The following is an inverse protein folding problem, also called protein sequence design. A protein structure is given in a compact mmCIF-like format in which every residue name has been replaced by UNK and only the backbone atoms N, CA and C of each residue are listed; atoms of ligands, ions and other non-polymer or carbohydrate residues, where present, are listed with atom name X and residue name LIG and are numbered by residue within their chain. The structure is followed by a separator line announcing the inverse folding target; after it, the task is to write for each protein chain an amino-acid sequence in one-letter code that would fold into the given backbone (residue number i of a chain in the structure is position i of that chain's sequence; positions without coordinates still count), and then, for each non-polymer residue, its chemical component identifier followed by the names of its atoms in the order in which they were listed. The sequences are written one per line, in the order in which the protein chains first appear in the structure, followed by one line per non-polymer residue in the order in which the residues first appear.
data_IF_701301288613
#
_entry.id   IF_701301288613
#
_cell.length_a   1.000
_cell.length_b   1.000
_cell.length_c   1.000
_cell.angle_alpha   90.00
_cell.angle_beta   90.00
_cell.angle_gamma   90.00
#
_symmetry.space_group_name_H-M   'P 1'
#
loop_
_entity.id
_entity.type
_entity.pdbx_description
1 polymer ?
#
# COMPACT_ATOMS: atom_id res chain seq x y z
N UNK A 1 2.97 -19.01 88.62
CA UNK A 1 2.61 -20.33 88.25
C UNK A 1 2.53 -20.03 86.38
N UNK A 2 3.26 -19.95 85.59
CA UNK A 2 3.61 -21.25 84.52
C UNK A 2 2.43 -21.47 83.65
N UNK A 3 2.68 -21.04 82.24
CA UNK A 3 3.07 -21.76 81.29
C UNK A 3 3.90 -21.46 80.24
N UNK A 4 5.27 -21.30 79.78
CA UNK A 4 5.94 -21.01 78.85
C UNK A 4 5.77 -22.17 78.02
N UNK A 5 4.84 -22.69 76.95
CA UNK A 5 4.76 -23.82 76.75
C UNK A 5 4.36 -23.16 74.84
N UNK A 6 4.19 -22.11 74.39
CA UNK A 6 2.94 -22.31 73.04
C UNK A 6 4.23 -21.17 72.54
N UNK A 7 5.27 -20.80 72.62
CA UNK A 7 6.44 -20.44 71.81
C UNK A 7 7.28 -21.10 70.78
N UNK A 8 7.12 -22.69 70.75
CA UNK A 8 7.75 -23.42 70.21
C UNK A 8 6.99 -24.44 69.11
N UNK A 9 6.33 -24.16 68.21
CA UNK A 9 5.98 -24.51 66.91
C UNK A 9 6.14 -23.27 66.20
N UNK A 10 7.38 -23.54 65.76
CA UNK A 10 7.81 -24.03 64.69
C UNK A 10 7.26 -24.01 63.00
N UNK A 11 7.08 -22.60 62.17
CA UNK A 11 8.59 -22.23 62.01
C UNK A 11 8.80 -23.56 60.66
N UNK A 12 7.58 -23.96 60.17
CA UNK A 12 7.71 -25.39 59.03
C UNK A 12 6.42 -24.87 58.11
N UNK A 13 5.76 -23.90 57.81
CA UNK A 13 4.61 -24.01 56.77
C UNK A 13 4.92 -22.79 56.34
N UNK A 14 5.49 -21.79 55.99
CA UNK A 14 6.29 -20.71 55.17
C UNK A 14 7.04 -21.13 53.86
N UNK A 15 7.35 -22.08 53.90
CA UNK A 15 8.22 -22.39 52.54
C UNK A 15 7.72 -23.63 51.17
N UNK A 16 6.49 -23.58 51.38
CA UNK A 16 6.03 -24.60 50.32
C UNK A 16 5.04 -23.35 49.40
N UNK A 17 5.26 -22.57 49.47
CA UNK A 17 3.69 -21.58 48.29
C UNK A 17 4.17 -20.63 47.48
N UNK A 18 5.86 -20.95 47.40
CA UNK A 18 6.46 -19.53 47.04
C UNK A 18 7.33 -20.50 45.36
N UNK A 19 6.75 -21.63 44.97
CA UNK A 19 7.04 -22.44 43.79
C UNK A 19 6.00 -22.99 42.87
N UNK A 20 4.66 -21.81 42.90
CA UNK A 20 4.03 -21.83 41.72
C UNK A 20 4.76 -20.82 40.97
N UNK A 21 5.57 -20.53 40.56
CA UNK A 21 6.25 -19.97 39.30
C UNK A 21 5.62 -20.66 38.66
N UNK A 22 4.23 -20.43 37.59
CA UNK A 22 4.06 -20.65 36.67
C UNK A 22 5.07 -20.02 35.50
N UNK A 23 6.11 -21.01 35.38
CA UNK A 23 6.45 -20.41 33.92
C UNK A 23 5.82 -20.26 32.62
N UNK A 24 5.32 -19.37 32.30
CA UNK A 24 4.58 -18.61 31.74
C UNK A 24 5.71 -18.79 29.90
N UNK A 25 5.57 -20.02 30.04
CA UNK A 25 6.38 -20.41 29.06
C UNK A 25 5.91 -19.04 27.75
N UNK A 26 6.57 -17.88 27.57
CA UNK A 26 7.05 -16.86 26.70
C UNK A 26 6.85 -17.78 25.33
N UNK A 27 5.38 -17.49 24.85
CA UNK A 27 5.54 -18.37 23.18
C UNK A 27 6.61 -17.67 22.40
N UNK A 28 7.31 -18.50 22.12
CA UNK A 28 8.69 -18.33 21.14
C UNK A 28 8.07 -17.85 20.07
N UNK A 29 6.73 -17.90 19.49
CA UNK A 29 5.80 -17.82 18.17
C UNK A 29 4.54 -17.29 18.76
N UNK A 30 4.91 -15.60 18.71
CA UNK A 30 3.57 -15.00 19.16
C UNK A 30 2.51 -15.04 18.13
N UNK A 31 2.35 -15.56 16.62
CA UNK A 31 1.07 -15.58 15.71
C UNK A 31 0.40 -17.20 16.19
N UNK A 32 1.13 -18.15 16.84
CA UNK A 32 0.68 -19.33 17.35
C UNK A 32 -0.99 -19.47 17.14
N UNK A 33 -1.76 -20.19 16.36
CA UNK A 33 -3.28 -20.37 16.26
C UNK A 33 -3.70 -18.68 16.21
N UNK A 34 -3.47 -18.10 15.43
CA UNK A 34 -4.09 -16.61 14.41
C UNK A 34 -3.60 -16.99 13.17
N UNK A 35 -4.53 -16.19 12.18
CA UNK A 35 -4.26 -16.48 10.85
C UNK A 35 -4.62 -15.01 10.35
N UNK A 36 -3.71 -14.81 9.24
CA UNK A 36 -3.88 -13.39 7.93
C UNK A 36 -3.49 -13.89 7.31
N UNK A 37 -4.58 -12.76 6.26
CA UNK A 37 -4.86 -12.61 5.22
C UNK A 37 -4.31 -11.32 4.32
N UNK A 38 -3.22 -11.33 3.54
CA UNK A 38 -2.75 -10.53 3.12
C UNK A 38 -3.50 -9.94 2.07
N UNK A 39 -3.80 -8.44 1.63
CA UNK A 39 -4.23 -8.21 0.47
C UNK A 39 -3.38 -7.05 -0.26
N UNK A 40 -3.56 -6.98 -1.28
CA UNK A 40 -2.73 -6.19 -2.53
C UNK A 40 -3.71 -5.56 -3.60
N UNK A 41 -3.46 -4.78 -4.39
CA UNK A 41 -3.71 -4.42 -5.64
C UNK A 41 -3.56 -5.40 -6.98
N UNK A 42 -4.40 -5.29 -7.74
CA UNK A 42 -3.95 -6.03 -9.21
C UNK A 42 -2.48 -5.39 -9.69
N UNK A 43 -1.78 -4.78 -9.10
CA UNK A 43 -0.13 -4.33 -9.66
C UNK A 43 0.56 -5.95 -8.94
N UNK A 44 1.24 -6.05 -9.92
CA UNK A 44 1.98 -7.58 -9.91
C UNK A 44 2.94 -7.38 -9.52
N UNK A 45 4.06 -5.97 -9.18
CA UNK A 45 4.99 -5.75 -8.70
C UNK A 45 4.71 -5.90 -7.07
N UNK A 46 3.41 -5.61 -6.47
CA UNK A 46 3.37 -5.66 -5.45
C UNK A 46 3.58 -6.93 -4.18
N UNK A 47 3.76 -7.74 -5.37
CA UNK A 47 3.50 -9.54 -4.70
C UNK A 47 4.81 -9.61 -3.84
N UNK A 48 5.97 -8.77 -4.45
CA UNK A 48 7.33 -9.23 -3.72
C UNK A 48 7.41 -8.56 -2.12
N UNK A 49 6.82 -7.56 -2.03
CA UNK A 49 6.90 -7.02 -0.78
C UNK A 49 5.96 -7.65 0.02
N UNK A 50 4.72 -8.00 -0.26
CA UNK A 50 3.55 -8.51 0.14
C UNK A 50 4.20 -9.65 0.86
N UNK A 51 4.57 -10.43 -0.10
CA UNK A 51 5.10 -11.69 0.17
C UNK A 51 6.38 -11.85 1.53
N UNK A 52 7.47 -10.89 1.51
CA UNK A 52 8.59 -10.63 2.61
C UNK A 52 7.59 -10.31 3.96
N UNK A 53 7.08 -9.71 4.20
CA UNK A 53 5.78 -9.64 5.18
C UNK A 53 5.19 -10.81 5.53
N UNK A 54 4.79 -11.36 4.81
CA UNK A 54 4.10 -12.44 4.35
C UNK A 54 5.36 -13.86 5.63
N UNK A 55 6.42 -14.09 5.00
CA UNK A 55 7.38 -14.54 5.55
C UNK A 55 7.81 -14.43 6.44
N UNK A 56 7.68 -12.92 7.16
CA UNK A 56 8.06 -12.63 8.74
C UNK A 56 7.01 -13.16 9.43
N UNK A 57 5.81 -12.73 8.67
CA UNK A 57 4.76 -13.59 9.89
C UNK A 57 4.60 -14.83 10.29
N UNK A 58 4.91 -15.72 9.07
CA UNK A 58 5.26 -17.35 8.98
C UNK A 58 6.07 -17.45 9.95
N UNK A 59 7.48 -17.11 10.20
CA UNK A 59 8.58 -17.25 11.24
C UNK A 59 7.81 -16.87 12.62
N UNK A 60 7.30 -16.08 13.06
CA UNK A 60 6.39 -15.43 13.70
C UNK A 60 5.35 -16.63 14.37
N UNK A 61 5.28 -17.15 14.05
CA UNK A 61 4.14 -18.61 13.89
C UNK A 61 2.68 -18.26 13.55
N UNK A 62 2.49 -17.82 12.26
CA UNK A 62 1.33 -17.06 12.02
C UNK A 62 0.70 -18.29 10.86
N UNK A 63 -0.27 -18.40 10.57
CA UNK A 63 -0.74 -19.01 9.36
C UNK A 63 -1.22 -18.52 8.44
N UNK A 64 -0.42 -18.16 7.43
CA UNK A 64 -0.40 -16.75 6.43
C UNK A 64 -1.58 -17.49 5.01
N UNK A 65 -2.89 -16.80 4.76
CA UNK A 65 -3.40 -17.26 3.52
C UNK A 65 -2.85 -16.69 2.39
N UNK A 66 -3.68 -17.24 1.36
CA UNK A 66 -2.91 -16.63 0.09
C UNK A 66 -3.47 -15.24 -0.14
N UNK A 67 -2.32 -14.60 -0.87
CA UNK A 67 -2.95 -12.87 -1.18
C UNK A 67 -3.87 -13.07 -1.75
N UNK A 68 -5.17 -12.11 -1.26
CA UNK A 68 -6.36 -11.77 -2.19
C UNK A 68 -5.97 -10.06 -2.48
N UNK A 69 -6.45 -10.42 -4.21
CA UNK A 69 -6.15 -9.40 -4.54
C UNK A 69 -7.84 -8.43 -4.57
N UNK A 70 -7.48 -6.63 -3.97
CA UNK A 70 -8.53 -5.52 -3.63
C UNK A 70 -7.82 -4.76 -4.26
N UNK A 71 -9.02 -3.89 -4.74
CA UNK A 71 -8.46 -2.23 -4.94
C UNK A 71 -8.28 -1.19 -3.93
N UNK A 72 -7.95 -0.61 -3.97
CA UNK A 72 -6.98 0.17 -2.65
C UNK A 72 -8.16 0.61 -1.41
N UNK A 73 -9.29 1.17 -2.33
CA UNK A 73 -10.17 1.32 -1.24
C UNK A 73 -11.24 0.58 -0.69
N UNK A 74 -11.60 -0.51 -1.44
CA UNK A 74 -12.05 -2.14 -0.51
C UNK A 74 -11.03 -2.37 0.00
N UNK A 75 -9.58 -2.49 -0.25
CA UNK A 75 -8.90 -3.53 0.54
C UNK A 75 -8.54 -2.51 2.33
N UNK A 76 -8.73 -0.97 2.16
CA UNK A 76 -8.39 -0.25 3.40
C UNK A 76 -10.01 -0.59 4.27
N UNK A 77 -10.90 -0.54 3.73
CA UNK A 77 -12.05 -1.18 4.36
C UNK A 77 -12.40 -2.44 4.63
N UNK A 78 -11.72 -3.45 4.13
CA UNK A 78 -11.39 -4.79 4.71
C UNK A 78 -11.00 -4.99 5.54
N UNK A 79 -9.59 -4.39 5.83
CA UNK A 79 -8.71 -4.63 6.80
C UNK A 79 -9.50 -4.07 8.00
N UNK A 80 -10.08 -2.50 8.22
CA UNK A 80 -11.00 -1.93 8.88
C UNK A 80 -12.00 -3.14 9.64
N UNK A 81 -11.97 -3.66 9.31
CA UNK A 81 -13.34 -4.71 9.49
C UNK A 81 -12.98 -5.89 9.85
N UNK A 82 -11.80 -6.47 9.65
CA UNK A 82 -10.91 -7.93 10.03
C UNK A 82 -11.30 -8.88 8.76
N UNK A 83 -11.90 -8.46 7.53
CA UNK A 83 -11.86 -9.54 6.04
C UNK A 83 -10.65 -9.81 5.48
N UNK A 84 -9.90 -8.65 5.48
CA UNK A 84 -8.04 -9.10 5.84
C UNK A 84 -7.45 -8.50 6.51
N UNK A 85 -6.02 -8.65 6.74
CA UNK A 85 -5.14 -8.05 7.76
C UNK A 85 -4.29 -7.25 7.55
N UNK A 86 -3.56 -7.17 6.26
CA UNK A 86 -2.14 -5.93 5.96
C UNK A 86 -2.62 -6.16 5.00
N UNK A 87 -1.58 -4.55 4.33
CA UNK A 87 -1.08 -4.11 2.88
C UNK A 87 0.07 -3.76 3.26
N UNK A 88 1.22 -4.15 2.45
CA UNK A 88 2.60 -3.70 2.33
C UNK A 88 2.65 -2.99 1.49
N UNK A 89 2.25 -1.66 0.78
CA UNK A 89 1.62 -0.87 0.02
C UNK A 89 0.83 0.16 0.41
N UNK A 90 0.54 0.70 1.59
CA UNK A 90 0.08 1.51 1.32
C UNK A 90 1.11 2.85 1.09
N UNK A 91 0.50 3.51 0.07
CA UNK A 91 1.42 4.50 -0.35
C UNK A 91 0.80 6.06 1.02
N UNK A 92 2.00 6.56 0.96
CA UNK A 92 1.28 7.93 1.52
C UNK A 92 1.93 8.77 1.04
N UNK A 93 1.64 9.97 0.65
CA UNK A 93 0.60 10.56 1.11
C UNK A 93 -0.76 10.08 0.27
N UNK A 94 -1.02 9.50 -0.97
CA UNK A 94 -2.02 9.39 -1.77
C UNK A 94 -3.07 8.21 -0.68
N UNK A 95 -2.69 7.17 -0.38
CA UNK A 95 -3.76 6.70 0.33
C UNK A 95 -4.66 7.36 1.90
N UNK A 96 -3.84 8.24 2.27
CA UNK A 96 -4.53 8.79 3.03
C UNK A 96 -6.11 9.04 3.24
N UNK A 97 -6.38 9.42 2.53
CA UNK A 97 -8.40 9.46 2.08
C UNK A 97 -8.91 7.99 2.46
N UNK A 98 -8.15 6.63 1.85
CA UNK A 98 -8.55 5.61 1.93
C UNK A 98 -8.45 5.14 3.71
N UNK A 99 -7.43 5.50 4.34
CA UNK A 99 -7.23 5.06 5.50
C UNK A 99 -8.06 5.70 6.09
N UNK A 100 -8.41 6.90 6.39
CA UNK A 100 -9.43 7.93 7.19
C UNK A 100 -10.80 7.68 6.93
N UNK A 101 -11.14 7.58 5.66
CA UNK A 101 -12.60 7.15 5.19
C UNK A 101 -12.63 5.63 5.91
N UNK A 102 -11.87 4.50 6.11
CA UNK A 102 -11.93 3.20 6.33
C UNK A 102 -11.91 3.20 8.41
N UNK A 103 -12.01 4.71 8.85
CA UNK A 103 -11.86 4.51 10.05
C UNK A 103 -10.43 5.20 10.74
N UNK A 104 -9.54 5.61 10.08
CA UNK A 104 -7.95 5.77 10.73
C UNK A 104 -8.18 5.01 11.47
N UNK A 105 -7.02 5.60 12.39
CA UNK A 105 -6.34 5.24 13.47
C UNK A 105 -7.21 4.34 15.01
N UNK A 106 -8.63 4.58 14.64
CA UNK A 106 -9.60 3.86 15.33
C UNK A 106 -9.85 2.21 14.20
N UNK A 107 -9.10 2.46 13.90
CA UNK A 107 -9.83 1.09 13.52
C UNK A 107 -8.29 -0.18 12.76
N UNK A 108 -7.49 1.01 11.96
CA UNK A 108 -6.20 0.57 11.17
C UNK A 108 -4.54 1.45 11.96
N UNK A 109 -4.03 0.05 12.25
CA UNK A 109 -2.84 0.02 12.55
C UNK A 109 -1.79 0.57 11.62
N UNK A 110 -1.13 1.84 11.87
CA UNK A 110 -0.10 1.88 10.78
C UNK A 110 1.09 2.53 11.73
N UNK A 111 2.39 1.98 11.45
CA UNK A 111 3.51 2.74 11.80
C UNK A 111 4.68 2.60 11.34
N UNK A 112 5.85 3.48 10.99
CA UNK A 112 6.72 4.06 10.51
C UNK A 112 6.49 3.70 9.02
N UNK A 113 8.12 3.85 8.28
CA UNK A 113 8.16 3.64 6.94
C UNK A 113 8.48 2.87 6.46
N UNK A 114 8.18 1.67 5.77
CA UNK A 114 8.60 0.38 5.37
C UNK A 114 9.49 0.31 4.03
N UNK A 115 8.98 0.96 3.22
CA UNK A 115 9.67 1.68 1.94
C UNK A 115 9.49 3.10 1.51
N UNK A 116 10.69 3.78 1.39
CA UNK A 116 10.98 5.14 0.59
C UNK A 116 11.86 5.65 -0.10
N UNK A 117 11.46 6.87 -0.58
CA UNK A 117 12.05 7.65 -1.43
C UNK A 117 10.92 7.30 -3.23
N UNK A 118 9.94 6.92 -3.21
CA UNK A 118 9.35 6.49 -4.29
C UNK A 118 8.77 7.63 -4.72
N UNK A 119 8.69 7.61 -5.94
CA UNK A 119 7.97 9.06 -6.77
C UNK A 119 6.98 8.21 -7.76
N UNK A 120 6.10 9.42 -7.93
CA UNK A 120 5.23 9.93 -9.02
C UNK A 120 5.49 10.82 -9.75
N UNK A 121 4.83 10.62 -10.99
CA UNK A 121 4.95 11.80 -11.91
C UNK A 121 4.52 11.46 -13.45
N UNK A 122 4.26 11.86 -14.56
CA UNK A 122 4.39 12.19 -15.42
C UNK A 122 5.53 12.21 -16.26
N UNK A 123 5.23 11.08 -17.52
CA UNK A 123 6.91 10.93 -18.16
C UNK A 123 6.29 11.05 -20.05
N UNK A 124 7.45 11.57 -20.54
CA UNK A 124 7.06 11.29 -21.99
C UNK A 124 8.53 10.83 -22.18
N UNK A 125 8.78 10.34 -23.76
CA UNK A 125 10.13 9.29 -24.52
C UNK A 125 11.11 10.65 -24.45
N UNK A 126 12.13 10.52 -24.02
CA UNK A 126 13.25 11.56 -24.09
C UNK A 126 13.57 12.22 -25.58
N UNK A 127 13.40 11.28 -26.42
CA UNK A 127 13.45 11.65 -27.79
C UNK A 127 12.69 12.82 -28.28
N UNK A 128 10.98 12.75 -27.90
CA UNK A 128 10.26 14.09 -28.35
C UNK A 128 10.26 14.91 -27.26
N UNK A 129 11.08 14.55 -26.08
CA UNK A 129 11.47 15.48 -25.06
C UNK A 129 12.48 16.66 -25.33
N UNK A 130 13.55 16.19 -25.93
CA UNK A 130 15.37 16.34 -25.96
C UNK A 130 14.50 17.41 -27.79
N UNK A 131 13.99 16.70 -28.51
CA UNK A 131 13.50 17.66 -30.23
C UNK A 131 12.91 18.64 -29.98
N UNK A 132 11.62 18.70 -29.13
CA UNK A 132 10.84 19.93 -29.14
C UNK A 132 11.09 20.50 -27.54
N UNK A 133 12.30 20.27 -26.99
CA UNK A 133 12.23 21.05 -25.48
C UNK A 133 11.44 21.24 -24.61
N UNK A 134 10.52 19.73 -24.51
CA UNK A 134 9.41 19.32 -23.50
C UNK A 134 9.99 19.03 -22.15
N UNK A 135 9.98 20.19 -21.29
CA UNK A 135 10.46 20.27 -20.07
C UNK A 135 9.10 20.29 -18.72
N UNK A 136 8.55 20.87 -19.15
CA UNK A 136 7.01 21.12 -18.01
C UNK A 136 5.88 20.30 -18.40
N UNK A 137 4.97 19.73 -17.79
CA UNK A 137 3.11 19.47 -18.49
C UNK A 137 2.58 20.59 -18.96
N UNK A 138 3.23 21.70 -18.53
CA UNK A 138 2.50 22.96 -18.80
C UNK A 138 2.47 23.14 -20.96
N UNK A 139 3.25 22.50 -21.21
CA UNK A 139 3.38 22.80 -22.44
C UNK A 139 2.92 22.00 -22.89
N UNK A 140 1.96 20.67 -22.81
CA UNK A 140 0.88 20.24 -23.45
C UNK A 140 -0.46 21.09 -23.58
N UNK A 141 -0.14 22.34 -23.34
CA UNK A 141 -1.58 23.04 -22.93
C UNK A 141 -1.81 23.64 -24.65
N UNK A 142 -0.56 23.82 -25.64
CA UNK A 142 -0.26 23.76 -26.77
C UNK A 142 -0.71 22.75 -27.78
N UNK A 143 -2.30 22.74 -28.20
CA UNK A 143 -2.34 21.69 -29.66
C UNK A 143 -1.33 21.02 -30.14
N UNK A 144 -0.77 21.59 -29.98
CA UNK A 144 0.62 21.21 -31.60
C UNK A 144 1.54 20.33 -30.96
N UNK A 145 2.21 20.59 -29.53
CA UNK A 145 3.19 19.43 -28.54
C UNK A 145 1.98 18.55 -27.74
N UNK A 146 0.61 18.69 -27.58
CA UNK A 146 -0.04 17.64 -27.50
C UNK A 146 -0.53 16.59 -28.14
N UNK A 147 -0.68 16.69 -29.56
CA UNK A 147 -0.23 16.16 -30.91
C UNK A 147 0.25 15.47 -31.23
N UNK A 148 1.97 15.53 -30.52
CA UNK A 148 2.84 14.93 -30.48
C UNK A 148 2.41 13.12 -29.78
N UNK A 149 1.69 13.43 -28.96
CA UNK A 149 1.37 12.39 -27.97
C UNK A 149 -0.30 11.45 -28.46
N UNK A 150 -0.94 12.51 -29.56
CA UNK A 150 -2.32 12.06 -29.95
C UNK A 150 -1.84 10.39 -30.71
N UNK A 151 -2.83 9.42 -30.15
CA UNK A 151 -2.39 8.04 -30.32
C UNK A 151 -4.42 7.42 -31.40
N UNK A 152 -5.36 8.18 -31.21
CA UNK A 152 -6.61 7.84 -31.31
C UNK A 152 -6.93 8.95 -32.43
N UNK A 153 -6.67 10.00 -32.85
CA UNK A 153 -6.24 10.79 -34.42
C UNK A 153 -7.53 12.36 -33.63
N UNK A 154 -7.96 12.19 -32.26
CA UNK A 154 -8.82 13.48 -31.80
C UNK A 154 -8.16 14.47 -31.51
N UNK A 155 -6.56 14.58 -31.64
CA UNK A 155 -5.96 16.04 -31.27
C UNK A 155 -5.73 16.40 -30.41
N UNK A 156 -5.71 15.58 -29.36
CA UNK A 156 -5.44 15.36 -27.82
C UNK A 156 -4.48 14.37 -27.47
N UNK A 157 -3.39 14.75 -26.47
CA UNK A 157 -2.21 14.05 -25.81
C UNK A 157 -3.42 12.31 -25.77
N UNK A 158 -3.18 11.64 -25.22
CA UNK A 158 -3.40 10.60 -24.81
C UNK A 158 -2.62 10.33 -23.54
N UNK A 159 -3.00 10.54 -22.50
CA UNK A 159 -2.25 10.16 -21.07
C UNK A 159 -2.86 8.80 -20.57
N UNK A 160 -2.05 7.99 -21.23
CA UNK A 160 -2.28 6.64 -20.14
C UNK A 160 -2.24 7.31 -18.66
N UNK A 161 -3.21 6.71 -17.80
CA UNK A 161 -3.39 7.00 -16.19
C UNK A 161 -3.87 6.35 -15.64
N UNK A 162 -4.11 6.48 -14.13
CA UNK A 162 -4.55 5.40 -13.64
C UNK A 162 -5.77 4.92 -13.43
N UNK A 163 -6.47 3.40 -13.29
CA UNK A 163 -7.51 3.28 -13.09
C UNK A 163 -9.01 3.84 -11.67
N UNK A 164 -10.00 3.93 -12.50
CA UNK A 164 -11.02 4.69 -11.50
C UNK A 164 -10.79 4.07 -9.91
N UNK A 165 -10.87 5.34 -9.12
CA UNK A 165 -10.79 4.94 -7.68
C UNK A 165 -9.47 4.56 -7.00
N UNK A 166 -8.37 4.97 -7.61
CA UNK A 166 -7.35 4.84 -7.23
C UNK A 166 -6.75 6.40 -6.74
N UNK A 167 -5.96 7.05 -5.69
CA UNK A 167 -5.49 8.20 -5.58
C UNK A 167 -5.02 8.80 -6.62
N UNK A 168 -3.92 8.41 -7.69
CA UNK A 168 -3.27 8.38 -8.70
C UNK A 168 -4.41 8.97 -9.78
N UNK A 169 -5.85 8.97 -9.72
CA UNK A 169 -6.84 9.05 -10.89
C UNK A 169 -7.04 10.25 -10.05
N UNK A 170 -7.03 10.84 -8.78
CA UNK A 170 -7.82 11.93 -8.48
C UNK A 170 -6.63 13.07 -8.46
N UNK A 171 -5.65 12.29 -8.32
CA UNK A 171 -4.43 13.83 -8.13
C UNK A 171 -4.29 14.16 -9.82
N UNK A 172 -4.43 13.12 -10.58
CA UNK A 172 -4.56 13.57 -12.36
C UNK A 172 -5.59 13.91 -12.59
N UNK A 173 -6.71 13.77 -12.19
CA UNK A 173 -8.12 14.42 -13.02
C UNK A 173 -7.64 15.93 -11.94
N UNK A 174 -6.89 16.36 -10.89
CA UNK A 174 -7.03 17.40 -10.36
C UNK A 174 -6.19 18.39 -10.94
N UNK A 175 -4.91 17.56 -11.59
CA UNK A 175 -4.09 18.47 -12.49
C UNK A 175 -4.33 18.77 -13.52
N UNK A 176 -5.33 17.64 -14.18
CA UNK A 176 -6.13 18.13 -15.62
C UNK A 176 -6.63 19.44 -15.66
N UNK A 177 -7.88 19.37 -14.28
CA UNK A 177 -8.17 20.89 -14.25
C UNK A 177 -7.25 22.31 -13.88
N UNK A 178 -6.52 22.03 -12.70
CA UNK A 178 -5.82 23.12 -12.14
C UNK A 178 -4.63 23.54 -13.11
N UNK A 179 -4.08 23.26 -13.79
CA UNK A 179 -2.92 23.24 -14.96
C UNK A 179 -4.00 23.72 -16.60
N UNK A 180 -4.92 23.47 -16.88
CA UNK A 180 -6.02 23.85 -17.81
C UNK A 180 -5.93 22.48 -19.01
N UNK A 181 -5.42 21.44 -18.49
CA UNK A 181 -5.04 20.38 -19.85
C UNK A 181 -6.26 19.80 -20.06
N UNK A 182 -7.41 20.31 -19.85
CA UNK A 182 -8.80 19.36 -20.38
C UNK A 182 -8.80 19.21 -21.51
N UNK A 183 -8.38 20.93 -22.52
CA UNK A 183 -8.66 20.53 -24.10
C UNK A 183 -7.89 19.93 -24.87
N UNK A 184 -6.62 19.65 -24.31
CA UNK A 184 -5.84 19.05 -24.96
C UNK A 184 -4.68 17.70 -24.44
N UNK A 185 -5.69 17.19 -23.27
CA UNK A 185 -5.29 15.78 -22.67
C UNK A 185 -6.01 15.09 -22.71
N UNK A 186 -6.22 13.91 -22.97
CA UNK A 186 -7.18 12.90 -22.38
C UNK A 186 -6.54 12.04 -21.48
N UNK A 187 -7.01 11.66 -20.31
CA UNK A 187 -6.73 10.49 -19.32
C UNK A 187 -7.09 9.35 -19.18
N UNK A 188 -6.77 8.70 -20.11
CA UNK A 188 -7.03 7.21 -20.53
C UNK A 188 -7.05 6.46 -19.51
N UNK A 189 -8.01 5.93 -18.61
CA UNK A 189 -8.65 5.10 -17.71
C UNK A 189 -8.88 3.69 -17.98
N UNK A 190 -7.99 2.33 -16.94
CA UNK A 190 -8.54 1.23 -17.30
C UNK A 190 -7.55 0.35 -16.36
N UNK A 191 -7.66 -0.36 -16.70
CA UNK A 191 -6.37 -1.68 -16.05
C UNK A 191 -5.00 -0.44 -16.42
N UNK A 192 -4.51 -0.45 -15.80
CA UNK A 192 -3.15 0.33 -15.89
C UNK A 192 -1.73 -1.06 -16.33
N UNK A 193 -1.76 -1.95 -15.94
CA UNK A 193 -1.29 -2.80 -16.50
C UNK A 193 -1.60 -3.39 -18.26
N UNK A 194 -2.59 -3.22 -18.30
CA UNK A 194 -2.98 -3.68 -19.70
C UNK A 194 -3.29 -2.67 -20.27
N UNK A 195 -3.21 -1.06 -19.80
CA UNK A 195 -3.37 0.21 -20.82
C UNK A 195 -1.56 0.43 -20.66
N UNK A 196 -0.21 -0.17 -19.88
CA UNK A 196 1.16 0.53 -20.57
C UNK A 196 1.46 -0.34 -21.59
N UNK A 197 0.83 -1.53 -22.02
CA UNK A 197 1.22 -2.11 -23.21
C UNK A 197 1.50 -1.28 -24.07
N UNK A 198 0.29 -0.64 -24.60
CA UNK A 198 0.38 0.69 -25.83
C UNK A 198 1.30 1.26 -26.17
N UNK A 199 1.55 2.14 -25.07
CA UNK A 199 2.59 3.14 -24.86
C UNK A 199 4.10 2.65 -24.99
N UNK A 200 4.09 1.09 -24.71
CA UNK A 200 5.77 0.78 -24.36
C UNK A 200 6.14 -0.16 -25.97
N UNK A 201 4.98 -0.43 -26.27
CA UNK A 201 4.87 -0.81 -28.03
C UNK A 201 5.04 0.26 -28.95
N UNK A 202 4.44 1.47 -28.61
CA UNK A 202 5.05 3.07 -29.40
C UNK A 202 6.38 3.15 -29.27
N UNK A 203 7.03 3.30 -28.36
CA UNK A 203 8.02 3.34 -27.79
C UNK A 203 9.02 3.05 -28.43
N UNK A 204 9.16 1.31 -28.30
CA UNK A 204 9.71 0.63 -28.94
C UNK A 204 9.78 0.88 -30.87
N UNK A 205 8.98 1.32 -31.26
CA UNK A 205 9.00 1.42 -32.36
C UNK A 205 9.46 3.32 -33.03
N UNK A 206 9.62 3.82 -31.97
CA UNK A 206 10.20 4.90 -31.71
C UNK A 206 9.19 6.27 -32.11
N UNK A 207 7.75 6.13 -31.83
CA UNK A 207 6.74 6.58 -32.21
C UNK A 207 6.38 7.64 -30.49
N UNK A 208 6.09 8.14 -30.12
CA UNK A 208 5.37 9.49 -29.16
C UNK A 208 4.08 9.02 -28.65
#
# INVERSE_FOLDING_TARGET
MTSSWLKKAGLGLLAAAMTASLSVQANDRPGEGAVVTPLKSSIAEETFQTLLVSRALEELGFKVNDIRELEYPAAHIAIANGDGTFLADHWYPMHIDFYEKAGGAKKLFRSEVYSGGALSGYLIDKKTADKHGITNIEQLKDPKIAKLFDNNGNGKADLTGCPPGWSCEQIIEHHMDAYGLRDTVDHNQGSYSALMAGPIAQFNRGES
#
